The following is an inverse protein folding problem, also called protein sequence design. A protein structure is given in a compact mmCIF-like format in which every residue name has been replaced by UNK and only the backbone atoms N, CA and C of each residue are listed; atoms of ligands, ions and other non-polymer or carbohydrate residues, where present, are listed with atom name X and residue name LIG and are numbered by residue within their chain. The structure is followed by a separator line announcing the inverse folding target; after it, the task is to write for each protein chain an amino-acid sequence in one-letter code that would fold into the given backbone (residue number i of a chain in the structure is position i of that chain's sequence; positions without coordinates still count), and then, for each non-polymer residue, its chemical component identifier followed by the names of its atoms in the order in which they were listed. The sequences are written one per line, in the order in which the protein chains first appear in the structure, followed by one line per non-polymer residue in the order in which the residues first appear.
data_IF_064087473197
#
_entry.id   IF_064087473197
#
_cell.length_a   1.000
_cell.length_b   1.000
_cell.length_c   1.000
_cell.angle_alpha   90.00
_cell.angle_beta   90.00
_cell.angle_gamma   90.00
#
_symmetry.space_group_name_H-M   'P 1'
#
loop_
_entity.id
_entity.type
_entity.pdbx_description
1 polymer ?
#
# COMPACT_ATOMS: atom_id res chain seq x y z
N UNK A 1 1.82 -12.52 -12.91
CA UNK A 1 1.22 -13.53 -12.43
C UNK A 1 0.11 -13.16 -11.14
N UNK A 2 -1.29 -13.62 -11.20
CA UNK A 2 -2.19 -12.57 -10.59
C UNK A 2 -2.18 -12.84 -9.48
N UNK A 3 -2.29 -11.92 -8.37
CA UNK A 3 -2.18 -12.11 -7.15
C UNK A 3 -3.86 -11.50 -6.46
N UNK A 4 -4.66 -12.78 -6.04
CA UNK A 4 -5.72 -12.33 -5.27
C UNK A 4 -5.30 -12.66 -3.82
N UNK A 5 -5.92 -11.41 -3.33
CA UNK A 5 -5.83 -11.37 -1.57
C UNK A 5 -6.71 -10.13 -1.10
N UNK A 6 -7.09 -10.38 -0.01
CA UNK A 6 -7.21 -9.15 0.89
C UNK A 6 -6.60 -8.58 1.79
N UNK A 7 -6.70 -6.52 1.88
CA UNK A 7 -6.03 -6.28 2.84
C UNK A 7 -6.09 -5.72 3.78
N UNK A 8 -5.30 -5.36 4.41
CA UNK A 8 -6.11 -4.35 5.58
C UNK A 8 -4.78 -2.91 5.78
N UNK A 9 -5.00 -2.28 5.56
CA UNK A 9 -3.99 -0.50 5.38
C UNK A 9 -4.33 -0.23 6.56
N UNK A 10 -3.67 0.58 7.44
CA UNK A 10 -3.03 1.22 8.34
C UNK A 10 -2.53 2.30 7.99
N UNK A 11 -2.71 3.68 8.10
CA UNK A 11 -1.81 5.07 7.81
C UNK A 11 -1.86 5.84 9.23
N UNK A 12 -1.01 6.44 9.47
CA UNK A 12 -0.62 7.49 10.47
C UNK A 12 0.49 8.22 10.19
N UNK A 13 -0.13 10.16 9.83
CA UNK A 13 1.10 10.91 9.48
C UNK A 13 1.81 11.24 10.76
N UNK A 14 3.14 11.99 9.97
CA UNK A 14 3.89 11.51 9.52
C UNK A 14 4.68 10.44 9.15
N UNK A 15 4.62 9.41 7.95
CA UNK A 15 5.17 8.28 7.93
C UNK A 15 5.38 7.22 8.30
N UNK A 16 4.18 6.52 8.84
CA UNK A 16 3.72 5.19 9.40
C UNK A 16 2.78 4.95 8.61
N UNK A 17 2.73 3.69 8.50
CA UNK A 17 1.91 2.53 7.05
C UNK A 17 2.05 1.40 8.02
N UNK A 18 1.03 0.51 8.10
CA UNK A 18 1.02 -0.76 8.20
C UNK A 18 0.30 -1.42 7.11
N UNK A 19 0.35 -2.41 6.18
CA UNK A 19 -0.09 -2.72 4.65
C UNK A 19 -0.21 -4.59 5.61
N UNK A 20 -1.42 -5.25 5.25
CA UNK A 20 -1.29 -6.90 6.24
C UNK A 20 -1.87 -7.64 4.87
N UNK A 21 -1.46 -8.71 4.05
CA UNK A 21 -2.38 -9.27 3.72
C UNK A 21 -2.91 -10.62 4.18
N UNK A 22 -3.78 -10.82 4.29
CA UNK A 22 -4.52 -11.84 4.40
C UNK A 22 -4.93 -13.10 3.94
N UNK A 23 -4.50 -14.08 4.25
CA UNK A 23 -5.26 -15.28 3.19
C UNK A 23 -6.43 -15.50 2.91
N UNK A 24 -6.79 -17.06 2.32
CA UNK A 24 -8.12 -16.77 2.53
C UNK A 24 -8.78 -17.44 3.81
N UNK A 25 -8.18 -18.21 4.68
CA UNK A 25 -8.50 -18.86 5.64
C UNK A 25 -8.01 -17.49 7.09
N UNK A 26 -7.95 -16.50 6.66
CA UNK A 26 -7.71 -15.01 7.64
C UNK A 26 -6.17 -14.81 8.51
N UNK A 27 -5.41 -15.39 7.84
CA UNK A 27 -4.30 -15.56 8.67
C UNK A 27 -3.34 -14.51 7.92
N UNK A 28 -2.11 -13.82 8.65
CA UNK A 28 -1.61 -12.50 8.10
C UNK A 28 -0.65 -13.10 7.02
N UNK A 29 -0.62 -13.67 5.72
CA UNK A 29 0.62 -14.00 4.87
C UNK A 29 1.63 -13.50 5.11
N UNK A 30 2.06 -12.09 5.11
CA UNK A 30 2.51 -11.04 5.24
C UNK A 30 2.27 -10.08 5.83
N UNK A 31 3.18 -9.51 6.41
CA UNK A 31 2.88 -7.57 6.29
C UNK A 31 4.03 -6.62 6.35
N UNK A 32 4.04 -5.76 5.94
CA UNK A 32 4.50 -4.14 5.52
C UNK A 32 4.86 -3.15 6.93
N UNK A 33 5.35 -3.11 7.55
CA UNK A 33 5.56 -1.98 8.61
C UNK A 33 6.35 -0.88 7.85
N UNK A 34 6.04 0.57 7.73
CA UNK A 34 6.75 1.79 7.40
C UNK A 34 6.73 2.16 8.23
N UNK A 35 7.81 2.93 8.71
CA UNK A 35 8.24 4.33 9.80
C UNK A 35 9.65 4.99 9.27
N UNK A 36 9.16 5.92 8.87
CA UNK A 36 9.71 7.26 8.28
C UNK A 36 11.05 6.91 7.45
N UNK A 37 12.00 6.28 7.78
CA UNK A 37 13.34 6.48 6.76
C UNK A 37 13.29 4.87 6.41
N UNK A 38 12.94 4.14 7.20
CA UNK A 38 12.54 2.59 7.13
C UNK A 38 11.31 1.95 6.97
N UNK A 39 11.36 0.71 6.28
CA UNK A 39 10.32 -0.48 6.00
C UNK A 39 10.82 -1.51 6.11
N UNK A 40 10.22 -2.49 6.86
CA UNK A 40 9.52 -3.72 7.25
C UNK A 40 8.92 -4.76 6.24
N UNK A 41 9.46 -5.73 5.10
CA UNK A 41 8.75 -6.53 4.57
C UNK A 41 8.87 -7.79 6.01
N UNK A 42 7.91 -8.65 6.11
CA UNK A 42 7.61 -9.73 7.19
C UNK A 42 6.74 -10.75 6.72
N UNK A 43 7.11 -12.18 7.00
CA UNK A 43 6.58 -13.18 6.60
C UNK A 43 6.02 -14.09 7.87
N UNK A 44 5.07 -13.52 8.75
CA UNK A 44 5.07 -14.29 10.54
C UNK A 44 5.55 -16.02 10.36
N UNK A 45 5.06 -16.16 9.18
CA UNK A 45 4.58 -17.71 9.59
C UNK A 45 5.79 -18.48 9.06
N UNK A 46 6.78 -17.98 8.68
CA UNK A 46 8.45 -18.17 8.52
C UNK A 46 9.03 -17.76 9.47
N UNK A 47 8.64 -16.63 10.89
CA UNK A 47 9.30 -16.12 11.27
C UNK A 47 10.71 -14.79 10.51
N UNK A 48 10.53 -14.81 9.26
CA UNK A 48 11.79 -13.87 8.63
C UNK A 48 11.48 -12.84 8.55
N UNK A 49 11.77 -11.65 8.39
CA UNK A 49 11.91 -10.65 7.73
C UNK A 49 13.27 -9.76 7.17
N UNK A 50 12.81 -8.66 5.64
CA UNK A 50 13.42 -7.79 4.93
C UNK A 50 13.49 -6.68 5.26
N UNK A 51 14.37 -5.83 5.79
CA UNK A 51 14.55 -4.25 6.08
C UNK A 51 14.75 -3.51 4.88
N UNK A 52 13.96 -2.18 4.38
CA UNK A 52 14.30 -1.60 3.21
C UNK A 52 13.74 -0.32 3.16
N UNK A 53 14.10 0.49 1.95
CA UNK A 53 14.03 2.04 2.36
C UNK A 53 12.49 1.61 1.81
N UNK A 54 11.23 3.04 2.38
CA UNK A 54 9.90 2.74 2.10
C UNK A 54 10.01 2.78 0.74
N UNK A 55 10.52 3.63 -0.45
CA UNK A 55 10.14 4.04 -1.74
C UNK A 55 10.50 2.38 -2.64
N UNK A 56 11.93 1.77 -1.95
CA UNK A 56 12.64 0.52 -2.19
C UNK A 56 11.43 -0.86 -2.24
N UNK A 57 10.81 -1.05 -1.09
CA UNK A 57 9.87 -1.99 -0.35
C UNK A 57 8.64 -1.48 -1.52
N UNK A 58 7.92 -1.08 -1.59
CA UNK A 58 6.77 -0.36 -2.56
C UNK A 58 7.36 -0.23 -4.10
N UNK A 59 8.35 -0.17 -4.46
CA UNK A 59 8.65 -0.98 -6.14
C UNK A 59 8.76 -1.96 -6.05
N UNK A 60 9.63 -3.19 -4.86
CA UNK A 60 9.51 -4.35 -5.14
C UNK A 60 7.66 -4.72 -4.95
N UNK A 61 7.56 -4.23 -4.27
CA UNK A 61 5.70 -5.18 -4.26
C UNK A 61 4.58 -4.58 -5.53
N UNK A 62 4.87 -3.29 -5.65
CA UNK A 62 3.84 -2.71 -6.12
C UNK A 62 4.77 -2.47 -8.33
N UNK A 63 5.88 -2.99 -8.24
CA UNK A 63 6.15 -2.66 -9.28
C UNK A 63 6.33 -1.31 -10.00
N UNK A 64 6.35 -0.10 -8.54
CA UNK A 64 6.35 1.55 -9.13
C UNK A 64 7.03 1.61 -7.77
N UNK A 65 7.52 2.90 -7.67
CA UNK A 65 7.92 3.85 -6.51
C UNK A 65 7.11 4.91 -6.76
N UNK A 66 5.96 4.20 -5.25
CA UNK A 66 4.73 4.78 -4.77
C UNK A 66 5.09 5.44 -3.07
N UNK A 67 5.63 6.29 -2.54
CA UNK A 67 5.53 6.39 -1.24
C UNK A 67 4.59 6.34 -0.22
N UNK A 68 4.25 5.85 1.21
CA UNK A 68 2.73 5.22 1.53
C UNK A 68 2.09 6.40 1.56
N UNK A 69 2.44 8.02 1.90
CA UNK A 69 1.84 8.94 1.99
C UNK A 69 1.47 9.52 0.78
N UNK A 70 1.91 9.06 -0.68
CA UNK A 70 1.18 9.05 -2.12
C UNK A 70 -0.12 8.06 -1.86
N UNK A 71 0.03 6.95 -1.95
CA UNK A 71 -0.76 5.76 -1.66
C UNK A 71 -1.94 5.82 -0.60
N UNK A 72 -2.09 6.88 0.49
CA UNK A 72 -2.55 7.57 1.39
C UNK A 72 -3.60 8.69 0.83
N UNK A 73 -3.09 9.41 -0.04
CA UNK A 73 -3.98 9.89 -1.07
C UNK A 73 -4.64 9.54 -2.03
N UNK A 74 -4.04 8.78 -2.36
CA UNK A 74 -4.89 7.59 -3.64
C UNK A 74 -6.25 7.08 -3.08
N UNK A 75 -6.00 6.53 -2.13
CA UNK A 75 -6.87 5.87 -0.80
C UNK A 75 -8.02 6.72 -0.65
N UNK A 76 -7.05 8.01 0.24
CA UNK A 76 -8.26 9.00 0.59
C UNK A 76 -9.06 9.45 0.13
N UNK A 77 -8.50 10.19 -1.11
CA UNK A 77 -9.30 10.77 -2.37
C UNK A 77 -8.64 11.94 -2.23
N UNK A 78 -7.68 12.55 -1.35
CA UNK A 78 -7.28 14.17 -1.00
C UNK A 78 -6.13 14.50 -2.07
N UNK A 79 -5.71 13.01 -3.26
CA UNK A 79 -4.90 13.46 -4.56
C UNK A 79 -4.94 14.51 -5.01
N UNK A 80 -6.25 15.65 -5.12
CA UNK A 80 -6.31 16.80 -6.02
C UNK A 80 -5.43 18.00 -5.61
N UNK A 81 -5.27 18.31 -4.04
CA UNK A 81 -4.16 18.53 -3.30
C UNK A 81 -2.59 18.48 -4.08
N UNK A 82 -2.86 17.29 -4.50
CA UNK A 82 -0.51 17.02 -4.45
C UNK A 82 -0.19 17.43 -5.94
N UNK A 83 -0.01 19.14 -5.25
CA UNK A 83 0.02 20.19 -5.98
C UNK A 83 1.33 20.04 -7.27
N UNK A 84 1.93 20.87 -7.77
CA UNK A 84 2.54 21.04 -9.18
C UNK A 84 4.01 20.26 -8.52
N UNK A 85 4.81 19.62 -8.54
CA UNK A 85 5.63 18.53 -8.64
C UNK A 85 5.95 17.34 -8.26
N UNK A 86 4.72 17.10 -7.82
CA UNK A 86 5.08 15.79 -7.60
C UNK A 86 4.85 14.44 -8.65
N UNK A 87 5.13 15.09 -9.76
CA UNK A 87 5.60 14.57 -11.34
C UNK A 87 3.96 13.72 -11.75
N UNK A 88 3.19 13.72 -10.94
CA UNK A 88 2.09 13.20 -11.42
C UNK A 88 1.08 14.08 -12.25
N UNK A 89 0.88 13.35 -13.20
CA UNK A 89 -0.54 13.82 -14.35
C UNK A 89 -2.00 13.54 -13.57
N UNK A 90 -3.03 14.31 -13.15
CA UNK A 90 -3.86 14.23 -12.66
C UNK A 90 -5.34 15.31 -13.16
N UNK A 91 -6.14 13.67 -13.95
CA UNK A 91 -7.65 14.34 -13.95
C UNK A 91 -8.75 14.57 -13.33
N UNK A 92 -9.78 15.02 -13.02
CA UNK A 92 -10.63 15.20 -12.36
C UNK A 92 -11.97 14.84 -13.34
N UNK A 93 -12.92 14.19 -12.42
CA UNK A 93 -14.60 14.01 -13.45
C UNK A 93 -14.95 15.93 -12.54
N UNK A 94 -16.30 16.10 -13.27
CA UNK A 94 -17.21 17.01 -13.49
C UNK A 94 -17.26 17.49 -12.17
N UNK A 95 -17.35 16.65 -10.56
CA UNK A 95 -17.63 17.05 -9.73
C UNK A 95 -15.98 17.42 -8.52
N UNK A 96 -14.91 17.59 -9.79
CA UNK A 96 -13.57 18.02 -9.13
C UNK A 96 -12.93 16.78 -7.93
N UNK A 97 -13.13 15.57 -7.97
CA UNK A 97 -12.56 14.40 -7.89
C UNK A 97 -11.80 14.07 -8.67
N UNK A 98 -10.73 13.18 -8.26
CA UNK A 98 -9.83 12.64 -9.05
C UNK A 98 -10.51 11.52 -9.42
N UNK A 99 -10.63 11.73 -10.95
CA UNK A 99 -10.84 10.27 -11.64
C UNK A 99 -9.25 9.38 -12.40
N UNK A 100 -8.73 10.07 -12.53
CA UNK A 100 -7.56 9.18 -13.17
C UNK A 100 -6.21 10.26 -12.71
N UNK A 101 -5.25 9.19 -12.64
CA UNK A 101 -3.49 9.50 -12.30
C UNK A 101 -2.24 8.81 -13.07
N UNK A 102 -1.64 9.35 -13.71
CA UNK A 102 -0.59 9.16 -14.27
C UNK A 102 1.00 9.21 -13.94
N UNK A 103 1.61 8.65 -13.87
CA UNK A 103 3.47 9.23 -13.49
C UNK A 103 4.23 7.72 -13.88
N UNK A 104 5.68 7.88 -14.64
CA UNK A 104 6.38 7.61 -15.03
C UNK A 104 5.89 5.86 -15.78
N UNK A 105 4.47 5.84 -16.67
CA UNK A 105 3.85 4.47 -17.34
C UNK A 105 3.07 3.81 -15.98
N UNK A 106 3.26 4.02 -14.91
CA UNK A 106 2.27 3.90 -13.71
C UNK A 106 0.60 4.85 -14.02
N UNK A 107 -0.17 4.26 -13.84
CA UNK A 107 -1.42 4.37 -14.21
C UNK A 107 -2.81 4.50 -13.31
N UNK A 108 -3.18 4.73 -12.64
CA UNK A 108 -4.87 4.23 -11.44
C UNK A 108 -5.84 5.11 -12.54
N UNK A 109 -6.72 4.45 -12.49
CA UNK A 109 -8.33 5.16 -12.81
C UNK A 109 -9.07 5.02 -11.91
N UNK A 110 -9.92 5.80 -11.12
CA UNK A 110 -11.53 5.82 -9.79
C UNK A 110 -12.39 4.95 -10.89
N UNK A 111 -12.95 3.97 -10.91
CA UNK A 111 -14.31 3.43 -11.46
C UNK A 111 -15.45 4.12 -10.86
N UNK A 112 -15.57 3.75 -9.55
CA UNK A 112 -16.51 3.72 -8.66
C UNK A 112 -15.47 4.68 -7.18
N UNK A 113 -16.51 5.35 -6.70
CA UNK A 113 -16.65 6.25 -5.31
C UNK A 113 -17.69 6.09 -4.48
N UNK A 114 -17.10 6.06 -3.10
CA UNK A 114 -18.28 5.88 -1.77
C UNK A 114 -19.00 6.87 -1.97
N UNK A 115 -20.67 6.57 -1.92
CA UNK A 115 -21.68 7.34 -1.72
C UNK A 115 -21.34 8.96 -1.08
N UNK A 116 -21.69 9.75 -1.79
CA UNK A 116 -21.55 10.90 -0.69
C UNK A 116 -20.52 11.41 -0.62
N UNK A 117 -19.36 10.81 -0.98
CA UNK A 117 -17.84 10.92 -0.45
C UNK A 117 -17.25 11.18 -1.63
N UNK A 118 -15.35 11.75 -1.71
CA UNK A 118 -14.68 11.80 -2.75
C UNK A 118 -13.96 11.10 -2.46
N UNK A 119 -14.11 9.99 -1.77
CA UNK A 119 -13.67 8.45 -1.51
C UNK A 119 -13.21 7.61 -2.78
N UNK A 120 -12.24 7.07 -3.22
CA UNK A 120 -12.26 6.32 -4.35
C UNK A 120 -12.54 4.49 -3.66
N UNK A 121 -13.26 4.37 -4.07
CA UNK A 121 -14.26 2.65 -4.08
C UNK A 121 -13.66 1.64 -4.63
N UNK A 122 -13.42 1.42 -6.07
CA UNK A 122 -13.10 0.64 -6.84
C UNK A 122 -11.30 1.34 -7.42
N UNK A 123 -10.98 0.58 -7.87
CA UNK A 123 -9.81 1.23 -8.39
C UNK A 123 -8.78 0.75 -9.17
N UNK A 124 -8.83 1.17 -10.62
CA UNK A 124 -7.83 0.39 -11.70
C UNK A 124 -6.52 0.72 -11.25
N UNK A 125 -5.46 -0.45 -11.25
CA UNK A 125 -4.35 0.30 -11.57
C UNK A 125 -3.72 -0.39 -12.54
N UNK A 126 -2.80 -0.31 -13.77
CA UNK A 126 -1.24 -0.42 -14.73
C UNK A 126 -0.21 0.01 -14.39
N UNK A 127 0.65 -0.91 -15.14
CA UNK A 127 1.73 -0.02 -15.16
C UNK A 127 2.56 -1.24 -16.01
N UNK A 128 3.88 -0.86 -16.20
CA UNK A 128 5.11 -1.27 -16.65
C UNK A 128 5.17 -3.37 -16.29
N UNK A 129 4.24 -4.14 -16.71
CA UNK A 129 4.11 -5.43 -16.63
C UNK A 129 3.36 -5.79 -15.42
N UNK A 130 2.72 -5.12 -14.95
CA UNK A 130 1.33 -5.30 -13.89
C UNK A 130 -0.13 -4.47 -14.40
N UNK A 131 -1.20 -5.17 -13.85
CA UNK A 131 -2.41 -4.63 -13.62
C UNK A 131 -3.18 -5.46 -12.45
N UNK A 132 -4.03 -4.84 -12.31
CA UNK A 132 -4.67 -5.15 -11.14
C UNK A 132 -5.85 -3.91 -10.96
N UNK A 133 -6.85 -4.21 -10.26
CA UNK A 133 -7.81 -3.74 -9.40
C UNK A 133 -8.12 -4.18 -7.99
N UNK A 134 -8.10 -3.14 -7.43
CA UNK A 134 -8.58 -2.83 -5.70
C UNK A 134 -9.51 -2.32 -5.42
N UNK A 135 -10.33 -2.94 -4.76
CA UNK A 135 -12.00 -2.79 -4.11
C UNK A 135 -11.79 -2.11 -2.79
N UNK A 136 -11.80 -0.99 -2.44
CA UNK A 136 -11.71 -0.75 -1.01
C UNK A 136 -13.22 -1.15 -0.40
N UNK A 137 -13.40 -2.13 0.55
CA UNK A 137 -14.40 -3.05 1.08
C UNK A 137 -14.78 -1.56 2.26
N UNK A 138 -14.11 -1.33 3.22
CA UNK A 138 -14.33 -0.28 4.08
C UNK A 138 -13.20 0.40 4.43
N UNK A 139 -13.28 1.62 4.80
CA UNK A 139 -12.52 2.88 5.36
C UNK A 139 -12.75 3.62 6.56
N UNK A 140 -11.74 4.01 7.61
CA UNK A 140 -12.28 4.65 8.42
C UNK A 140 -11.44 6.06 8.57
N UNK A 141 -11.59 6.58 9.18
CA UNK A 141 -10.76 8.14 9.11
C UNK A 141 -10.76 8.36 10.36
N UNK A 142 -9.49 8.39 10.95
CA UNK A 142 -8.50 8.71 12.30
C UNK A 142 -9.47 7.77 13.39
N UNK A 143 -8.94 6.48 13.03
CA UNK A 143 -9.55 5.51 13.92
C UNK A 143 -8.91 5.83 15.34
N UNK A 144 -9.14 5.64 16.54
CA UNK A 144 -8.23 4.91 17.77
C UNK A 144 -6.96 3.75 17.55
N UNK A 145 -6.29 5.09 17.02
CA UNK A 145 -4.86 4.23 16.28
C UNK A 145 -3.86 3.63 17.58
N UNK A 146 -3.70 2.47 17.89
CA UNK A 146 -2.78 1.91 18.73
C UNK A 146 -0.88 1.90 18.28
N UNK A 147 -0.21 2.76 18.79
CA UNK A 147 1.24 3.08 18.67
C UNK A 147 1.70 1.34 18.32
N UNK A 148 1.33 0.52 19.14
CA UNK A 148 1.76 -1.21 18.55
C UNK A 148 1.28 -1.25 17.38
N UNK A 149 0.40 -0.99 16.75
CA UNK A 149 0.08 -1.47 15.45
C UNK A 149 1.44 -1.00 14.15
N UNK A 150 2.18 0.02 14.56
CA UNK A 150 3.79 0.29 14.26
C UNK A 150 4.65 -0.09 14.76
N UNK A 151 4.94 -0.63 15.39
CA UNK A 151 5.85 -1.38 16.55
C UNK A 151 6.71 -2.45 15.92
N UNK A 152 8.10 -2.50 15.61
CA UNK A 152 8.67 -3.44 15.50
C UNK A 152 9.44 -4.83 16.44
N UNK A 153 9.45 -4.65 17.58
CA UNK A 153 10.03 -4.88 18.88
C UNK A 153 10.02 -6.22 18.68
N UNK A 154 8.78 -6.80 18.09
CA UNK A 154 8.44 -8.34 17.81
C UNK A 154 9.30 -9.07 16.86
N UNK A 155 9.64 -8.01 16.22
CA UNK A 155 10.69 -8.83 15.12
C UNK A 155 12.04 -9.26 15.90
N UNK A 156 12.50 -9.01 17.12
CA UNK A 156 13.86 -9.64 17.97
C UNK A 156 13.47 -11.26 17.46
N UNK A 157 12.45 -11.53 17.69
CA UNK A 157 12.22 -13.43 17.72
C UNK A 157 12.13 -13.60 15.97
N UNK A 158 13.29 -12.33 15.14
CA UNK A 158 12.84 -13.25 13.26
C UNK A 158 13.84 -12.89 12.93
N UNK A 159 14.15 -13.79 12.38
CA UNK A 159 15.55 -14.04 11.13
C UNK A 159 15.45 -12.84 10.03
N UNK A 160 16.77 -11.96 10.14
CA UNK A 160 16.66 -10.95 8.95
C UNK A 160 17.58 -11.81 7.67
N UNK A 161 16.09 -11.30 6.90
CA UNK A 161 16.94 -11.81 5.33
C UNK A 161 16.96 -10.45 4.10
N UNK A 162 17.10 -11.09 3.36
CA UNK A 162 17.34 -10.57 1.93
C UNK A 162 15.86 -10.31 1.09
N UNK A 163 15.54 -9.54 0.24
CA UNK A 163 14.57 -9.49 -0.13
C UNK A 163 14.25 -11.08 -1.53
N UNK A 164 15.47 -11.40 -1.68
CA UNK A 164 15.85 -12.23 -2.34
C UNK A 164 15.67 -13.18 -2.15
N UNK A 165 16.36 -13.81 -0.93
CA UNK A 165 15.89 -14.84 -0.22
C UNK A 165 14.82 -15.10 0.60
N UNK A 166 13.57 -14.27 1.09
CA UNK A 166 12.61 -14.41 1.36
C UNK A 166 11.64 -15.17 0.22
N UNK A 167 11.81 -14.29 -1.27
CA UNK A 167 11.40 -15.00 -2.18
C UNK A 167 11.51 -16.79 -2.74
N UNK A 168 12.84 -16.54 -2.31
CA UNK A 168 13.40 -18.34 -2.61
C UNK A 168 12.67 -18.90 -1.69
N UNK A 169 12.44 -18.87 -0.62
CA UNK A 169 11.95 -19.89 0.95
C UNK A 169 10.51 -20.46 0.03
N UNK A 170 10.67 -21.89 -0.08
CA UNK A 170 9.49 -22.76 0.08
C UNK A 170 8.05 -22.06 0.39
N UNK A 171 7.18 -22.34 -0.19
CA UNK A 171 5.75 -22.27 -0.51
C UNK A 171 5.03 -23.57 0.74
N UNK A 172 5.20 -23.03 1.92
CA UNK A 172 4.43 -24.21 2.89
C UNK A 172 3.12 -24.40 2.88
#
# INVERSE_FOLDING_TARGET
MAVKGKFAFLFRRPGLGRVEAVDPIGRTAFLMIFREDRAYFVVPGKKVYAEEVPEVLMKRFLGISLPPDEALRLLSGTWANAGAGSGWSVEQDERGRVARGERNGFAFTVQRFFPGAGVPKDIGLSGPGMSGRMKVLKLGFNPPSREAAFDVSFLRGYVLKTWEEILELPDR
#
